data_IF_300798175247
#
_entry.id   IF_300798175247
#
_cell.length_a   1.000
_cell.length_b   1.000
_cell.length_c   1.000
_cell.angle_alpha   90.00
_cell.angle_beta   90.00
_cell.angle_gamma   90.00
#
_symmetry.space_group_name_H-M   'P 1'
#
loop_
_entity.id
_entity.type
_entity.pdbx_description
1 polymer ?
#
# COMPACT_ATOMS: atom_id res chain seq x y z
N UNK A 1 -11.80 6.85 22.21
CA UNK A 1 -11.22 6.92 21.29
C UNK A 1 -10.52 8.12 21.15
N UNK A 2 -8.93 7.24 21.14
CA UNK A 2 -8.05 8.55 20.41
C UNK A 2 -8.06 8.73 19.26
N UNK A 3 -8.16 10.21 19.30
CA UNK A 3 -8.07 11.29 18.09
C UNK A 3 -6.70 11.30 17.18
N UNK A 4 -6.82 10.09 16.61
CA UNK A 4 -5.84 10.13 15.79
C UNK A 4 -5.48 10.98 14.87
N UNK A 5 -4.23 11.92 15.04
CA UNK A 5 -3.71 13.68 14.35
C UNK A 5 -3.00 13.18 13.13
N UNK A 6 -2.22 12.41 13.12
CA UNK A 6 -1.46 12.51 11.81
C UNK A 6 -1.41 10.99 11.70
N UNK A 7 -1.41 10.29 10.10
CA UNK A 7 -0.95 9.64 9.31
C UNK A 7 0.09 9.61 8.25
N UNK A 8 0.61 8.27 8.23
CA UNK A 8 1.77 8.44 6.80
C UNK A 8 1.33 7.59 5.83
N UNK A 9 1.39 7.74 4.74
CA UNK A 9 1.37 7.68 3.34
C UNK A 9 2.13 6.64 2.61
N UNK A 10 2.50 5.92 2.32
CA UNK A 10 3.63 5.27 0.86
C UNK A 10 2.68 4.60 0.21
N UNK A 11 3.83 4.65 -1.04
CA UNK A 11 3.12 3.87 -1.88
C UNK A 11 4.54 2.49 -2.18
N UNK A 12 4.22 1.29 -2.79
CA UNK A 12 5.37 0.59 -3.29
C UNK A 12 4.86 -0.26 -4.76
N UNK A 13 6.22 -0.99 -4.85
CA UNK A 13 5.66 -1.77 -6.29
C UNK A 13 6.02 -1.25 -7.50
N UNK A 14 5.23 -1.61 -8.58
CA UNK A 14 5.21 -0.66 -9.81
C UNK A 14 4.11 0.76 -10.06
N UNK A 15 4.61 1.40 -10.67
CA UNK A 15 3.71 2.82 -10.94
C UNK A 15 2.54 2.30 -11.59
N UNK A 16 1.25 2.93 -11.35
CA UNK A 16 -0.41 2.87 -12.27
C UNK A 16 -1.05 3.85 -11.92
N UNK A 17 -1.65 4.15 -12.85
CA UNK A 17 -2.74 5.17 -12.83
C UNK A 17 -3.86 5.23 -11.35
N UNK A 18 -3.03 4.48 -10.65
CA UNK A 18 -4.53 4.76 -9.12
C UNK A 18 -3.43 4.99 -7.88
N UNK A 19 -1.96 5.25 -8.05
CA UNK A 19 -1.58 5.50 -7.21
C UNK A 19 -1.66 6.84 -6.55
N UNK A 20 -1.79 7.80 -7.37
CA UNK A 20 -1.68 9.46 -7.25
C UNK A 20 -3.38 9.68 -6.88
N UNK A 21 -4.32 8.93 -7.63
CA UNK A 21 -5.33 8.89 -7.57
C UNK A 21 -6.16 8.20 -5.65
N UNK A 22 -5.63 7.28 -5.41
CA UNK A 22 -5.37 6.64 -4.19
C UNK A 22 -4.48 7.59 -3.07
N UNK A 23 -3.38 8.15 -3.32
CA UNK A 23 -3.20 9.34 -2.33
C UNK A 23 -4.31 10.28 -2.27
N UNK A 24 -5.01 10.82 -3.07
CA UNK A 24 -5.71 11.97 -3.32
C UNK A 24 -7.01 11.77 -2.49
N UNK A 25 -7.36 10.52 -2.78
CA UNK A 25 -8.65 10.24 -1.83
C UNK A 25 -8.41 10.49 -0.50
N UNK A 26 -6.98 9.66 -0.37
CA UNK A 26 -6.91 9.66 1.30
C UNK A 26 -6.64 10.77 2.52
N UNK A 27 -5.52 11.71 0.95
CA UNK A 27 -5.74 12.83 1.83
C UNK A 27 -7.23 13.78 1.94
N UNK A 28 -8.49 13.48 0.79
CA UNK A 28 -9.47 14.66 0.98
C UNK A 28 -10.14 14.09 2.09
N UNK A 29 -10.14 12.76 2.10
CA UNK A 29 -10.99 12.35 3.48
C UNK A 29 -10.20 12.52 4.92
N UNK A 30 -9.00 12.70 5.13
CA UNK A 30 -8.09 13.35 6.36
C UNK A 30 -8.36 14.90 6.32
N UNK A 31 -8.88 15.45 5.04
CA UNK A 31 -8.76 17.20 5.50
C UNK A 31 -10.26 17.32 5.90
N UNK A 32 -11.11 16.24 6.20
CA UNK A 32 -12.68 16.49 6.61
C UNK A 32 -12.56 15.73 7.89
N UNK A 33 -11.67 14.80 8.08
CA UNK A 33 -11.70 14.42 9.49
C UNK A 33 -10.17 15.27 10.26
N UNK A 34 -9.48 16.59 9.73
CA UNK A 34 -8.54 17.12 10.44
C UNK A 34 -7.27 16.21 10.97
N UNK A 35 -7.06 15.39 10.41
CA UNK A 35 -5.93 14.48 10.34
C UNK A 35 -4.67 14.93 9.56
N UNK A 36 -3.55 15.16 9.35
CA UNK A 36 -2.53 15.51 8.87
C UNK A 36 -1.60 14.33 8.16
N UNK A 37 -1.47 14.22 6.84
CA UNK A 37 -1.14 13.29 6.30
C UNK A 37 0.62 13.37 5.81
N UNK A 38 1.40 12.42 5.89
CA UNK A 38 2.74 12.44 5.32
C UNK A 38 2.96 11.34 4.38
N UNK A 39 3.53 11.81 3.29
CA UNK A 39 3.47 10.50 2.52
C UNK A 39 5.41 10.57 2.50
N UNK A 40 5.30 9.44 2.36
CA UNK A 40 6.54 8.66 2.65
C UNK A 40 7.55 8.76 1.10
N UNK A 41 8.42 9.03 1.49
CA UNK A 41 9.25 9.41 0.05
C UNK A 41 9.96 8.07 -0.42
N UNK A 42 9.98 7.54 -1.51
CA UNK A 42 10.33 6.01 -2.26
C UNK A 42 9.77 5.01 -1.39
N UNK A 43 8.34 5.00 -0.48
CA UNK A 43 7.81 3.63 0.11
C UNK A 43 8.46 3.45 1.20
N UNK A 44 9.44 2.41 1.47
CA UNK A 44 9.90 1.67 2.42
C UNK A 44 11.22 1.90 2.39
N UNK A 45 11.88 2.24 1.68
CA UNK A 45 12.96 3.02 1.39
C UNK A 45 12.97 4.36 2.80
N UNK A 46 12.60 5.28 2.35
CA UNK A 46 12.08 6.16 3.38
C UNK A 46 12.12 5.92 5.08
N UNK A 47 11.14 4.21 5.25
CA UNK A 47 11.54 3.77 6.62
C UNK A 47 12.70 3.47 7.05
N UNK A 48 13.59 3.07 5.78
CA UNK A 48 14.97 2.69 6.28
C UNK A 48 15.94 3.85 6.63
N UNK A 49 15.80 5.20 6.62
CA UNK A 49 16.54 6.23 6.15
C UNK A 49 16.74 7.03 7.60
N UNK A 50 17.20 7.37 8.29
CA UNK A 50 17.28 7.91 9.94
C UNK A 50 16.40 9.23 9.89
N UNK A 51 16.61 9.75 8.31
CA UNK A 51 15.46 10.93 8.33
C UNK A 51 14.00 10.94 8.15
N UNK A 52 13.53 10.06 8.07
CA UNK A 52 12.42 9.25 7.41
C UNK A 52 11.93 10.27 6.13
N UNK A 53 12.38 10.22 4.88
CA UNK A 53 12.23 11.40 4.02
C UNK A 53 10.70 11.63 3.47
N UNK A 54 10.11 12.62 3.73
CA UNK A 54 8.54 13.05 3.87
C UNK A 54 8.20 14.44 3.31
N UNK A 55 7.14 14.03 2.90
CA UNK A 55 6.35 15.52 2.48
C UNK A 55 4.68 16.09 3.12
N UNK A 56 4.46 16.60 3.51
CA UNK A 56 3.44 17.17 4.17
C UNK A 56 2.43 17.17 3.04
N UNK A 57 1.30 16.38 2.68
CA UNK A 57 0.68 16.58 1.65
C UNK A 57 -0.49 17.11 1.97
N UNK A 58 -1.42 17.82 2.93
CA UNK A 58 -2.19 18.39 3.19
C UNK A 58 -2.07 19.71 4.39
N UNK A 59 -0.86 20.40 4.29
CA UNK A 59 -0.46 21.46 5.15
C UNK A 59 -1.94 22.55 5.72
N UNK A 60 -2.29 22.91 6.62
CA UNK A 60 -3.72 23.15 6.80
C UNK A 60 -4.81 22.83 6.62
N UNK A 61 -4.54 21.74 6.59
CA UNK A 61 -6.19 20.45 5.37
C UNK A 61 -6.80 20.91 4.45
N UNK A 62 -5.82 21.00 3.60
CA UNK A 62 -5.78 21.48 2.12
C UNK A 62 -4.55 21.02 1.14
N UNK A 63 -5.38 19.98 0.10
CA UNK A 63 -4.50 19.55 -0.78
C UNK A 63 -3.63 20.05 -1.20
N UNK A 64 -2.22 19.33 -1.74
CA UNK A 64 -1.32 20.30 -2.35
C UNK A 64 -1.73 20.43 -3.32
N UNK A 65 -1.33 21.37 -4.07
CA UNK A 65 -1.49 21.56 -5.88
C UNK A 65 -1.01 20.48 -6.58
N UNK A 66 0.10 20.04 -6.81
CA UNK A 66 1.02 19.32 -7.19
C UNK A 66 0.54 17.30 -6.84
N UNK A 67 -0.78 17.15 -6.18
CA UNK A 67 -1.21 16.04 -5.93
C UNK A 67 -2.30 16.00 -6.76
N UNK A 68 -1.99 15.99 -8.28
CA UNK A 68 -3.35 15.70 -8.86
C UNK A 68 -3.80 14.30 -8.98
N UNK A 69 -4.81 13.93 -9.23
CA UNK A 69 -5.66 12.26 -9.08
C UNK A 69 -5.48 11.54 -10.40
N UNK A 70 -5.60 12.85 -11.49
CA UNK A 70 -5.71 12.61 -12.76
C UNK A 70 -4.28 12.17 -13.38
N UNK A 71 -2.87 12.54 -12.90
CA UNK A 71 -1.59 12.02 -13.28
C UNK A 71 -1.32 10.91 -12.94
N UNK A 72 -0.88 10.07 -13.69
CA UNK A 72 -0.40 8.64 -13.37
C UNK A 72 0.83 8.16 -12.63
N UNK A 73 1.18 7.16 -12.11
CA UNK A 73 2.35 7.29 -11.03
C UNK A 73 2.38 7.29 -10.04
N UNK A 74 3.25 8.06 -9.15
CA UNK A 74 3.54 8.67 -7.74
C UNK A 74 3.99 9.69 -7.39
N UNK A 75 3.47 10.51 -6.94
CA UNK A 75 3.62 11.86 -6.48
C UNK A 75 5.21 11.75 -5.66
N UNK A 76 5.22 10.59 -4.54
CA UNK A 76 5.82 10.46 -3.56
C UNK A 76 7.06 9.23 -3.74
N UNK A 77 6.63 9.18 -5.17
CA UNK A 77 7.75 7.59 -5.35
C UNK A 77 7.41 6.16 -4.96
N UNK A 78 8.26 5.50 -5.31
CA UNK A 78 8.06 4.04 -4.94
C UNK A 78 9.12 3.54 -5.16
N UNK A 79 9.19 2.13 -4.14
CA UNK A 79 10.97 1.47 -4.31
C UNK A 79 10.19 -0.23 -4.26
N UNK A 80 10.72 -1.00 -4.10
CA UNK A 80 10.65 -2.44 -4.02
C UNK A 80 11.21 -2.80 -2.66
N UNK A 81 11.78 -2.51 -2.20
CA UNK A 81 12.01 -3.06 -0.81
C UNK A 81 11.34 -3.12 -0.21
N UNK A 82 11.67 -4.15 1.18
CA UNK A 82 10.38 -5.11 1.75
C UNK A 82 11.15 -4.68 3.44
N UNK A 83 10.07 -5.26 4.43
CA UNK A 83 10.40 -5.13 5.69
C UNK A 83 10.82 -6.49 6.36
N UNK A 84 11.73 -6.97 6.47
CA UNK A 84 12.08 -8.38 7.05
C UNK A 84 11.54 -8.65 8.21
N UNK A 85 10.58 -9.72 8.51
CA UNK A 85 10.22 -10.09 10.01
C UNK A 85 10.93 -10.42 10.53
N UNK A 86 11.88 -10.97 10.66
CA UNK A 86 12.95 -11.62 11.42
C UNK A 86 13.96 -10.21 12.28
N UNK A 87 14.07 -9.56 11.36
CA UNK A 87 14.89 -8.25 11.92
C UNK A 87 14.04 -7.24 13.09
N UNK A 88 14.02 -7.78 14.07
CA UNK A 88 13.09 -7.13 15.44
C UNK A 88 14.09 -5.73 15.06
N UNK A 89 15.12 -5.64 15.42
CA UNK A 89 15.85 -4.22 15.75
C UNK A 89 15.45 -3.40 14.73
N UNK A 90 15.07 -3.51 13.25
CA UNK A 90 15.33 -2.47 12.44
C UNK A 90 13.83 -2.30 12.31
N UNK A 91 12.68 -3.22 12.66
CA UNK A 91 11.29 -2.73 12.63
C UNK A 91 10.81 -1.87 14.36
N UNK A 92 11.45 -2.05 15.11
CA UNK A 92 11.69 -1.33 16.45
C UNK A 92 12.51 0.36 16.11
N UNK A 93 13.35 0.06 15.16
CA UNK A 93 13.87 1.83 14.78
C UNK A 93 12.80 1.90 13.91
N UNK A 94 12.11 1.53 12.87
CA UNK A 94 11.42 2.15 12.09
C UNK A 94 10.04 2.56 13.26
N UNK A 95 9.42 1.82 14.01
CA UNK A 95 8.77 2.14 15.02
C UNK A 95 8.90 3.58 15.74
N UNK A 96 9.70 3.85 15.98
CA UNK A 96 10.67 4.74 17.29
C UNK A 96 10.59 6.09 16.04
N UNK A 97 11.47 5.82 14.55
CA UNK A 97 11.26 7.30 14.24
C UNK A 97 9.57 7.50 13.78
N UNK A 98 9.02 6.75 13.47
CA UNK A 98 7.47 6.85 13.19
C UNK A 98 6.71 7.43 14.22
N UNK A 99 6.94 7.35 15.30
CA UNK A 99 6.89 8.03 16.76
C UNK A 99 7.06 9.32 17.16
N UNK A 100 9.11 9.26 16.60
CA UNK A 100 8.99 11.30 16.57
C UNK A 100 8.72 12.28 15.78
N UNK A 101 8.11 11.48 14.50
CA UNK A 101 7.05 11.91 13.27
C UNK A 101 5.90 12.42 14.08
N UNK A 102 5.65 11.69 15.20
CA UNK A 102 3.90 11.42 15.74
C UNK A 102 2.75 11.37 14.37
N UNK A 103 3.82 9.92 13.77
CA UNK A 103 3.04 9.61 13.31
C UNK A 103 2.50 8.08 13.60
N UNK A 104 0.65 8.32 13.54
CA UNK A 104 -0.12 6.99 14.74
C UNK A 104 -0.48 6.20 13.90
N UNK A 105 -0.18 6.84 12.58
CA UNK A 105 -1.03 5.01 11.75
C UNK A 105 -0.42 5.12 10.57
N UNK A 106 -0.71 4.32 8.95
CA UNK A 106 -0.06 3.93 7.80
C UNK A 106 -1.38 3.87 6.76
N UNK A 107 -1.00 4.40 6.01
CA UNK A 107 -1.83 3.86 4.56
C UNK A 107 -0.55 3.26 3.70
N UNK A 108 -0.52 1.87 3.29
CA UNK A 108 0.70 1.06 2.18
C UNK A 108 -0.44 1.09 0.85
N UNK A 109 0.01 1.53 0.20
CA UNK A 109 -0.78 1.38 -1.39
C UNK A 109 0.63 0.46 -1.96
N UNK A 110 0.16 -0.40 -2.94
CA UNK A 110 1.00 -1.69 -3.53
C UNK A 110 0.20 -2.74 -3.68
N UNK A 111 1.07 -3.79 -4.20
CA UNK A 111 0.62 -5.22 -4.39
C UNK A 111 1.00 -6.09 -3.75
N UNK A 112 0.58 -7.72 -3.83
CA UNK A 112 0.81 -8.66 -3.21
C UNK A 112 2.29 -8.16 -2.20
N UNK A 113 2.88 -8.63 -2.81
CA UNK A 113 4.07 -8.37 -2.36
C UNK A 113 4.54 -7.07 -1.68
N UNK A 114 4.39 -5.69 -1.45
CA UNK A 114 3.98 -5.30 -0.78
C UNK A 114 3.18 -5.02 0.30
N UNK A 115 2.28 -5.81 0.45
CA UNK A 115 0.86 -5.58 1.31
C UNK A 115 1.48 -6.95 2.15
N UNK A 116 2.16 -7.76 1.87
CA UNK A 116 2.84 -9.26 2.90
C UNK A 116 4.60 -8.23 3.12
N UNK A 117 4.93 -7.70 2.58
CA UNK A 117 6.35 -7.03 3.13
C UNK A 117 5.90 -6.41 4.44
N UNK A 118 4.51 -5.73 4.81
CA UNK A 118 4.10 -4.34 5.58
C UNK A 118 3.64 -5.57 6.53
N UNK A 119 3.05 -6.30 6.71
CA UNK A 119 2.81 -7.17 7.70
C UNK A 119 3.55 -7.56 9.00
N UNK A 120 4.59 -7.22 9.20
CA UNK A 120 5.51 -6.93 10.27
C UNK A 120 5.79 -6.01 11.31
N UNK A 121 5.14 -4.81 10.04
CA UNK A 121 4.87 -3.47 10.76
C UNK A 121 3.38 -3.03 11.25
N UNK A 122 2.22 -3.75 10.69
CA UNK A 122 0.94 -3.63 11.48
C UNK A 122 0.56 -4.30 12.10
N UNK A 123 1.77 -5.34 13.15
CA UNK A 123 1.10 -5.48 14.22
C UNK A 123 1.71 -4.67 15.35
N UNK A 124 2.50 -3.78 14.90
CA UNK A 124 2.89 -2.66 15.64
C UNK A 124 2.09 -1.05 15.74
N UNK A 125 1.50 -0.98 14.20
CA UNK A 125 1.04 0.26 14.14
C UNK A 125 -0.11 0.16 13.40
N UNK A 126 -1.17 0.55 13.78
CA UNK A 126 -2.12 0.84 13.11
C UNK A 126 -2.15 0.98 11.21
N UNK A 127 -2.57 -0.06 10.71
CA UNK A 127 -1.83 0.49 9.21
C UNK A 127 -3.18 -0.21 8.40
N UNK A 128 -3.49 0.36 6.71
CA UNK A 128 -4.54 0.08 5.60
C UNK A 128 -3.66 -0.52 5.22
N UNK A 129 -4.00 -1.70 4.27
CA UNK A 129 -3.62 -1.97 3.20
C UNK A 129 -4.35 -1.70 2.03
N UNK A 130 -4.18 -0.59 0.90
CA UNK A 130 -4.56 -0.48 -0.21
C UNK A 130 -4.16 -1.35 -1.58
N UNK A 131 -5.12 -2.21 -1.61
CA UNK A 131 -4.40 -3.33 -2.87
C UNK A 131 -4.34 -2.35 -4.38
N UNK A 132 -3.37 -2.73 -4.99
CA UNK A 132 -3.15 -2.02 -6.06
C UNK A 132 -2.21 -2.94 -6.83
N UNK A 133 -2.71 -2.98 -8.53
CA UNK A 133 -2.56 -4.34 -9.31
C UNK A 133 -2.82 -3.84 -10.50
N UNK A 134 -1.69 -3.66 -11.84
CA UNK A 134 -2.29 -4.14 -13.03
C UNK A 134 -2.97 -5.36 -13.73
N UNK A 135 -1.87 -6.14 -13.40
CA UNK A 135 -1.90 -7.63 -13.19
C UNK A 135 -2.90 -8.52 -13.01
N UNK A 136 -4.26 -8.20 -12.16
CA UNK A 136 -5.38 -8.46 -11.30
C UNK A 136 -5.01 -9.95 -10.95
N UNK A 137 -3.39 -10.02 -10.20
CA UNK A 137 -2.83 -10.63 -9.14
C UNK A 137 -2.99 -11.07 -7.87
N UNK A 138 -3.56 -10.03 -7.15
CA UNK A 138 -3.62 -9.95 -5.61
C UNK A 138 -4.85 -11.07 -5.47
N UNK A 139 -3.68 -11.65 -4.07
CA UNK A 139 -4.63 -12.92 -3.87
C UNK A 139 -5.28 -12.52 -3.14
N UNK A 140 -6.99 -12.24 -3.85
CA UNK A 140 -8.31 -12.11 -2.82
C UNK A 140 -8.52 -12.96 -2.15
N UNK A 141 -8.58 -12.99 -0.83
CA UNK A 141 -8.60 -13.61 0.64
C UNK A 141 -10.12 -14.57 -0.09
N UNK A 142 -10.53 -14.75 -0.83
CA UNK A 142 -11.68 -15.54 -1.29
C UNK A 142 -11.86 -16.69 0.04
N UNK A 143 -12.67 -16.67 0.53
CA UNK A 143 -13.02 -18.52 1.27
C UNK A 143 -13.02 -19.39 -0.12
N UNK A 144 -13.53 -19.64 -1.14
CA UNK A 144 -12.91 -20.27 -2.47
C UNK A 144 -12.36 -19.79 -3.10
N UNK A 145 -10.87 -19.56 -3.40
CA UNK A 145 -10.76 -18.94 -4.63
C UNK A 145 -11.15 -19.21 -5.84
N UNK A 146 -10.96 -18.23 -6.46
CA UNK A 146 -12.01 -18.31 -7.87
C UNK A 146 -11.82 -19.14 -8.44
N UNK A 147 -12.68 -19.88 -9.07
CA UNK A 147 -12.58 -21.08 -9.88
C UNK A 147 -11.74 -20.74 -10.98
N UNK A 148 -11.31 -19.85 -11.49
CA UNK A 148 -10.23 -19.68 -12.44
C UNK A 148 -9.39 -19.73 -12.65
N UNK A 149 -8.31 -19.42 -11.39
CA UNK A 149 -6.92 -19.38 -10.96
C UNK A 149 -6.29 -21.35 -10.14
N UNK A 150 -5.70 -21.88 -10.49
CA UNK A 150 -5.15 -22.98 -10.02
C UNK A 150 -3.61 -22.87 -9.43
N UNK A 151 -3.69 -22.95 -8.08
CA UNK A 151 -2.31 -23.17 -7.91
C UNK A 151 -1.59 -24.46 -8.16
N UNK A 152 -0.74 -24.46 -8.96
CA UNK A 152 0.08 -25.25 -9.30
C UNK A 152 1.83 -25.70 -8.67
N UNK A 153 2.25 -26.96 -7.92
CA UNK A 153 3.66 -26.85 -7.83
C UNK A 153 4.20 -26.47 -9.04
N UNK A 154 5.53 -25.55 -9.36
CA UNK A 154 6.11 -25.89 -10.21
C UNK A 154 6.88 -27.20 -10.26
N UNK A 155 7.43 -27.31 -11.62
CA UNK A 155 7.85 -28.71 -12.22
C UNK A 155 9.33 -28.56 -11.68
N UNK A 156 9.96 -27.42 -11.50
CA UNK A 156 10.94 -27.64 -11.36
C UNK A 156 11.47 -27.45 -9.66
N UNK A 157 9.73 -28.24 -8.56
CA UNK A 157 10.08 -28.41 -7.14
C UNK A 157 10.40 -27.34 -6.51
N UNK A 158 9.89 -25.54 -6.65
CA UNK A 158 10.39 -24.91 -6.05
C UNK A 158 9.59 -24.07 -6.48
N UNK A 159 8.62 -23.99 -5.09
CA UNK A 159 7.34 -22.82 -6.06
C UNK A 159 6.35 -23.14 -6.38
N UNK A 160 5.26 -21.98 -6.40
CA UNK A 160 3.97 -22.68 -7.28
C UNK A 160 3.64 -21.72 -8.34
N UNK A 161 2.81 -21.98 -9.45
CA UNK A 161 2.19 -21.33 -10.65
C UNK A 161 1.03 -21.43 -10.28
N UNK A 162 0.26 -20.27 -10.95
CA UNK A 162 -0.75 -19.86 -11.19
C UNK A 162 -1.48 -20.38 -12.50
N UNK A 163 -1.79 -21.28 -12.73
CA UNK A 163 -2.57 -21.86 -14.36
C UNK A 163 -4.14 -21.40 -14.35
N UNK A 164 -4.36 -20.60 -15.45
CA UNK A 164 -5.73 -20.33 -15.82
C UNK A 164 -6.32 -21.42 -16.33
N UNK A 165 -7.37 -21.65 -15.51
CA UNK A 165 -8.49 -22.66 -16.05
C UNK A 165 -9.09 -22.55 -17.77
N UNK A 166 -9.05 -23.16 -18.77
CA UNK A 166 -9.48 -23.04 -19.85
C UNK A 166 -10.96 -22.60 -19.99
N UNK A 167 -12.05 -23.17 -19.34
CA UNK A 167 -13.07 -22.37 -19.41
C UNK A 167 -13.92 -21.32 -18.08
N UNK A 168 -14.17 -20.73 -18.78
CA UNK A 168 -15.26 -19.33 -18.13
C UNK A 168 -14.02 -18.59 -17.35
N UNK A 169 -14.14 -17.61 -18.25
CA UNK A 169 -14.40 -15.76 -17.37
C UNK A 169 -15.12 -14.60 -18.25
N UNK A 170 -16.05 -14.18 -17.91
CA UNK A 170 -16.77 -13.25 -18.06
C UNK A 170 -16.32 -13.12 -16.69
N UNK A 171 -15.42 -12.03 -16.46
CA UNK A 171 -16.08 -10.56 -15.69
C UNK A 171 -16.79 -9.83 -15.81
N UNK A 172 -17.78 -9.62 -15.26
CA UNK A 172 -18.65 -8.28 -15.71
C UNK A 172 -18.03 -7.14 -14.94
N UNK A 173 -18.01 -6.23 -15.49
CA UNK A 173 -17.69 -4.93 -15.45
C UNK A 173 -17.58 -4.71 -13.94
N UNK A 174 -18.68 -4.83 -13.62
CA UNK A 174 -19.12 -4.65 -11.75
C UNK A 174 -18.08 -5.23 -10.84
N UNK A 175 -18.09 -6.72 -11.38
CA UNK A 175 -16.68 -7.50 -10.51
C UNK A 175 -15.27 -6.55 -10.88
N UNK A 176 -14.91 -6.37 -11.89
CA UNK A 176 -13.98 -5.26 -12.31
C UNK A 176 -13.99 -3.99 -11.62
N UNK A 177 -14.87 -3.28 -11.56
CA UNK A 177 -14.48 -2.04 -10.83
C UNK A 177 -14.58 -2.25 -9.59
N UNK A 178 -14.88 -3.30 -8.63
CA UNK A 178 -14.66 -3.75 -7.61
C UNK A 178 -13.38 -4.07 -6.68
N UNK A 179 -12.93 -4.28 -7.88
CA UNK A 179 -10.74 -4.69 -7.83
C UNK A 179 -10.12 -3.48 -7.86
N UNK A 180 -10.46 -2.34 -8.20
CA UNK A 180 -9.90 -1.50 -8.37
C UNK A 180 -9.99 -0.31 -7.71
N UNK A 181 -11.03 -0.42 -6.78
CA UNK A 181 -11.47 0.66 -6.08
C UNK A 181 -11.37 0.44 -4.68
#
# INVERSE_FOLDING_TARGET
MSNMKRIGILTAGGDTPALNATIHGAVTRANELKIEVYGLIKGYNSLFNPRVPHVHLNPLFMTIPELDPTLGGTIIGASRDYLNPEDKKSLDDICLKLEKLKIEGLICVGGDGTLNGMQPLTERIPAVLAPKTIDNDLGLNYRNEPDEWLRKPKDSGNGYEYVRRPSRVVFDLEQMINYVT
#
